data_IF_096361529275
#
_entry.id   IF_096361529275
#
_cell.length_a   1.000
_cell.length_b   1.000
_cell.length_c   1.000
_cell.angle_alpha   90.00
_cell.angle_beta   90.00
_cell.angle_gamma   90.00
#
_symmetry.space_group_name_H-M   'P 1'
#
loop_
_entity.id
_entity.type
_entity.pdbx_description
1 polymer ?
#
# COMPACT_ATOMS: atom_id res chain seq x y z
N UNK A 1 24.16 -7.33 14.53
CA UNK A 1 23.40 -6.58 13.33
C UNK A 1 24.66 -6.09 12.55
N UNK A 2 25.21 -6.05 11.82
CA UNK A 2 26.56 -5.29 10.43
C UNK A 2 26.40 -3.80 10.53
N UNK A 3 27.33 -3.27 10.53
CA UNK A 3 26.93 -1.66 9.89
C UNK A 3 26.07 -1.32 8.69
N UNK A 4 26.16 -2.21 7.92
CA UNK A 4 25.43 -2.21 6.39
C UNK A 4 23.86 -2.53 6.62
N UNK A 5 23.54 -3.36 7.49
CA UNK A 5 22.28 -3.59 7.68
C UNK A 5 22.04 -2.82 8.58
N UNK A 6 22.37 -1.83 9.40
CA UNK A 6 21.48 -1.25 10.07
C UNK A 6 21.80 0.39 9.19
N UNK A 7 22.60 0.64 8.23
CA UNK A 7 22.21 1.39 7.04
C UNK A 7 20.93 1.00 6.01
N UNK A 8 20.81 -0.17 5.96
CA UNK A 8 19.89 -0.50 5.27
C UNK A 8 18.67 -0.43 5.68
N UNK A 9 18.28 -0.98 7.20
CA UNK A 9 17.27 -0.73 8.19
C UNK A 9 16.65 0.67 8.19
N UNK A 10 17.54 1.39 8.55
CA UNK A 10 17.37 2.92 8.76
C UNK A 10 16.04 3.35 7.52
N UNK A 11 17.28 2.92 6.08
CA UNK A 11 16.62 3.64 5.12
C UNK A 11 15.01 3.35 4.63
N UNK A 12 14.91 1.76 4.90
CA UNK A 12 13.58 1.34 5.19
C UNK A 12 12.40 1.70 6.03
N UNK A 13 12.70 2.00 6.84
CA UNK A 13 12.45 2.59 8.23
C UNK A 13 11.68 4.39 7.79
N UNK A 14 12.71 4.91 7.72
CA UNK A 14 12.58 6.12 6.88
C UNK A 14 11.49 6.55 5.42
N UNK A 15 11.44 5.10 5.04
CA UNK A 15 10.74 4.71 3.61
C UNK A 15 9.06 4.76 4.00
N UNK A 16 9.15 3.97 5.19
CA UNK A 16 8.17 3.27 5.48
C UNK A 16 6.98 4.85 6.24
N UNK A 17 7.60 5.58 7.32
CA UNK A 17 7.53 6.70 7.21
C UNK A 17 7.14 7.85 6.54
N UNK A 18 7.24 7.58 5.13
CA UNK A 18 6.55 8.25 4.25
C UNK A 18 5.56 8.08 4.17
N UNK A 19 4.67 7.31 4.25
CA UNK A 19 3.67 6.44 4.61
C UNK A 19 2.34 7.19 5.06
N UNK A 20 3.22 7.64 6.54
CA UNK A 20 2.14 8.11 7.75
C UNK A 20 2.74 7.28 8.68
N UNK A 21 2.11 7.97 9.97
CA UNK A 21 2.22 6.75 11.06
C UNK A 21 2.10 5.92 11.32
N UNK A 22 2.73 5.31 11.73
CA UNK A 22 2.43 3.97 12.41
C UNK A 22 2.67 3.37 13.68
N UNK A 23 1.56 2.93 13.97
CA UNK A 23 1.79 2.68 15.42
C UNK A 23 2.68 1.41 16.05
N UNK A 24 3.12 0.61 15.17
CA UNK A 24 4.31 -0.45 15.28
C UNK A 24 5.98 0.39 15.49
N UNK A 25 5.96 1.67 14.80
CA UNK A 25 7.18 2.45 14.73
C UNK A 25 7.28 3.37 15.33
N UNK A 26 6.04 4.39 15.67
CA UNK A 26 5.99 5.52 15.99
C UNK A 26 5.23 5.60 17.69
N UNK A 27 4.74 4.47 18.14
CA UNK A 27 3.72 4.36 19.49
C UNK A 27 1.99 4.44 18.76
N UNK A 28 1.67 3.86 19.86
CA UNK A 28 -0.30 3.82 19.63
C UNK A 28 -0.53 5.30 20.07
N UNK A 29 0.22 6.41 20.48
CA UNK A 29 -0.21 7.05 21.31
C UNK A 29 -0.32 8.63 20.03
N UNK A 30 0.10 7.70 18.94
CA UNK A 30 0.71 8.73 17.62
C UNK A 30 0.05 8.56 16.48
N UNK A 31 -0.80 7.46 16.62
CA UNK A 31 -1.58 7.13 15.13
C UNK A 31 -2.69 7.48 15.54
N UNK A 32 -3.56 8.33 14.94
CA UNK A 32 -5.10 9.33 14.92
C UNK A 32 -6.18 8.40 14.01
N UNK A 33 -6.90 7.65 14.01
CA UNK A 33 -7.87 7.23 13.13
C UNK A 33 -8.52 8.34 12.37
N UNK A 34 -8.79 9.56 12.90
CA UNK A 34 -9.11 10.80 12.32
C UNK A 34 -8.08 11.50 11.47
N UNK A 35 -6.83 10.86 10.86
CA UNK A 35 -6.25 11.71 10.59
C UNK A 35 -6.05 10.35 9.41
N UNK A 36 -6.22 9.38 9.38
CA UNK A 36 -5.97 8.14 8.77
C UNK A 36 -6.63 8.28 7.47
N UNK A 37 -6.17 8.50 6.33
CA UNK A 37 -6.98 8.50 4.68
C UNK A 37 -6.15 7.11 4.06
N UNK A 38 -7.25 5.88 4.60
CA UNK A 38 -6.75 4.68 4.35
C UNK A 38 -7.05 4.50 2.41
N UNK A 39 -7.62 5.67 2.16
CA UNK A 39 -8.03 5.21 0.52
C UNK A 39 -6.65 5.90 0.00
N UNK A 40 -6.54 7.32 0.36
CA UNK A 40 -5.23 8.04 -0.59
C UNK A 40 -4.33 6.96 -0.43
N UNK A 41 -3.78 6.25 1.18
CA UNK A 41 -2.39 5.24 1.25
C UNK A 41 -2.67 3.90 0.37
N UNK A 42 -3.75 3.51 0.15
CA UNK A 42 -4.06 2.48 -0.53
C UNK A 42 -3.70 2.74 -1.99
N UNK A 43 -3.99 3.79 -2.41
CA UNK A 43 -3.98 4.35 -3.90
C UNK A 43 -2.71 4.45 -4.43
N UNK A 44 -2.09 5.14 -3.25
CA UNK A 44 -0.56 6.05 -3.90
C UNK A 44 0.64 4.42 -3.68
N UNK A 45 0.26 3.68 -2.46
CA UNK A 45 1.04 2.36 -2.62
C UNK A 45 0.93 1.41 -3.72
N UNK A 46 -0.54 1.41 -4.39
CA UNK A 46 -0.83 0.79 -5.48
C UNK A 46 0.00 1.00 -6.68
N UNK A 47 -0.52 2.61 -6.71
CA UNK A 47 0.50 2.93 -7.93
C UNK A 47 1.90 2.78 -7.94
N UNK A 48 2.53 3.39 -6.44
CA UNK A 48 4.19 3.31 -6.57
C UNK A 48 5.18 2.28 -6.20
N UNK A 49 3.89 1.35 -5.47
CA UNK A 49 5.05 0.00 -5.76
C UNK A 49 4.38 -1.21 -6.05
N UNK A 50 2.85 -1.25 -6.58
CA UNK A 50 1.94 -2.47 -7.30
C UNK A 50 1.46 -2.99 -6.23
N UNK A 51 1.77 -2.56 -4.88
CA UNK A 51 1.33 -3.75 -3.79
C UNK A 51 -0.45 -3.92 -4.52
N UNK A 52 -0.66 -4.58 -3.60
CA UNK A 52 -2.65 -4.85 -3.69
C UNK A 52 -2.67 -5.46 -2.50
N UNK A 53 -2.97 -4.39 -1.06
CA UNK A 53 -3.91 -4.60 -0.27
C UNK A 53 -5.31 -4.99 0.47
N UNK A 54 -5.72 -5.89 0.67
CA UNK A 54 -7.14 -6.24 0.99
C UNK A 54 -7.73 -6.34 -0.51
N UNK A 55 -7.51 -5.60 -1.33
CA UNK A 55 -8.25 -5.34 -2.87
C UNK A 55 -7.20 -5.34 -4.00
N UNK A 56 -7.22 -6.59 -5.59
CA UNK A 56 -6.91 -5.80 -6.23
C UNK A 56 -7.50 -5.16 -7.10
N UNK A 57 -7.32 -3.88 -7.26
CA UNK A 57 -7.92 -3.15 -8.54
C UNK A 57 -7.24 -3.27 -10.14
N UNK A 58 -7.78 -3.76 -11.37
CA UNK A 58 -7.08 -3.84 -12.55
C UNK A 58 -8.31 -3.13 -13.58
N UNK A 59 -7.83 -2.55 -14.72
CA UNK A 59 -8.43 -2.42 -15.85
C UNK A 59 -8.10 -3.72 -17.21
N UNK A 60 -9.16 -4.42 -17.15
CA UNK A 60 -9.87 -5.13 -17.76
C UNK A 60 -10.83 -5.10 -19.05
N UNK A 61 -9.99 -6.00 -20.49
CA UNK A 61 -11.03 -5.84 -21.24
C UNK A 61 -12.44 -6.51 -20.94
N UNK A 62 -13.47 -6.15 -21.38
CA UNK A 62 -14.78 -6.18 -20.62
C UNK A 62 -15.19 -7.72 -21.89
N UNK A 63 -14.99 -8.85 -20.93
CA UNK A 63 -15.57 -10.45 -21.91
C UNK A 63 -16.94 -10.25 -22.74
N UNK A 64 -17.96 -9.26 -22.12
CA UNK A 64 -18.98 -8.86 -22.53
C UNK A 64 -19.79 -8.36 -23.92
N UNK A 65 -18.17 -7.55 -23.72
CA UNK A 65 -17.77 -6.43 -25.05
C UNK A 65 -16.51 -6.18 -24.94
N UNK A 66 -16.16 -6.84 -26.13
CA UNK A 66 -14.75 -6.73 -26.06
C UNK A 66 -13.88 -5.50 -26.83
N UNK A 67 -15.00 -4.17 -27.09
CA UNK A 67 -14.62 -3.35 -27.73
C UNK A 67 -14.42 -1.93 -26.19
N UNK A 68 -14.67 -2.62 -25.35
CA UNK A 68 -14.44 -1.62 -23.61
C UNK A 68 -13.71 -2.40 -23.16
N UNK A 69 -12.86 -1.41 -22.09
CA UNK A 69 -12.55 -1.88 -20.68
C UNK A 69 -13.47 -1.25 -19.86
N UNK A 70 -13.25 -2.03 -18.01
CA UNK A 70 -13.89 -1.97 -17.21
C UNK A 70 -12.76 -2.35 -15.85
N UNK A 71 -12.92 -1.57 -14.99
CA UNK A 71 -12.53 -1.59 -13.29
C UNK A 71 -12.83 -3.15 -12.98
N UNK A 72 -11.99 -3.95 -13.11
CA UNK A 72 -12.82 -5.03 -12.26
C UNK A 72 -11.92 -5.21 -10.18
N UNK A 73 -12.71 -5.09 -9.52
CA UNK A 73 -12.45 -4.81 -8.31
C UNK A 73 -12.56 -6.63 -7.50
N UNK A 74 -11.56 -7.20 -7.06
CA UNK A 74 -11.64 -8.70 -6.54
C UNK A 74 -10.74 -8.25 -5.45
N UNK A 75 -10.92 -9.31 -4.30
CA UNK A 75 -10.14 -9.86 -3.11
C UNK A 75 -8.74 -9.93 -4.02
N UNK A 76 -7.81 -9.74 -2.69
CA UNK A 76 -6.50 -9.73 -3.35
C UNK A 76 -6.07 -11.31 -2.91
N UNK A 77 -5.54 -12.08 -4.00
CA UNK A 77 -5.30 -13.41 -3.35
C UNK A 77 -4.10 -13.81 -2.80
N UNK A 78 -4.89 -14.09 -1.77
CA UNK A 78 -3.81 -14.66 0.03
C UNK A 78 -2.79 -15.94 -1.10
N UNK A 79 -1.55 -15.84 -0.93
CA UNK A 79 -0.34 -16.82 -1.52
C UNK A 79 0.01 -17.42 -0.21
#
# INVERSE_FOLDING_TARGET
MDKDERVSAKHLLDSIRGYGVWPMLDGDDKWREEDFDLTSLLAHVSEVRSLKIFVTIGVYIDLKNVSRYIIMVSETASH
#
